data_IF_828290535131
#
_entry.id   IF_828290535131
#
_cell.length_a   1.000
_cell.length_b   1.000
_cell.length_c   1.000
_cell.angle_alpha   90.00
_cell.angle_beta   90.00
_cell.angle_gamma   90.00
#
_symmetry.space_group_name_H-M   'P 1'
#
loop_
_entity.id
_entity.type
_entity.pdbx_description
1 polymer ?
#
# COMPACT_ATOMS: atom_id res chain seq x y z
N UNK A 1 22.68 -4.21 -9.85
CA UNK A 1 24.06 -4.54 -10.39
C UNK A 1 25.12 -4.78 -9.73
N UNK A 2 25.62 -5.16 -8.79
CA UNK A 2 26.38 -5.69 -8.00
C UNK A 2 26.20 -6.94 -8.13
N UNK A 3 24.77 -7.53 -7.94
CA UNK A 3 23.76 -8.82 -7.89
C UNK A 3 24.15 -9.64 -8.60
N UNK A 4 23.99 -8.78 -10.00
CA UNK A 4 23.62 -9.36 -11.23
C UNK A 4 24.84 -9.82 -12.10
N UNK A 5 25.95 -8.96 -11.77
CA UNK A 5 27.73 -9.21 -11.86
C UNK A 5 27.55 -10.16 -10.77
N UNK A 6 27.70 -10.34 -10.27
CA UNK A 6 28.26 -11.45 -9.09
C UNK A 6 27.45 -13.13 -8.98
N UNK A 7 26.43 -13.09 -9.50
CA UNK A 7 25.60 -13.64 -9.54
C UNK A 7 25.05 -14.02 -10.59
N UNK A 8 25.76 -13.79 -11.72
CA UNK A 8 25.15 -14.43 -13.39
C UNK A 8 24.34 -15.27 -13.58
N UNK A 9 24.88 -16.52 -12.75
CA UNK A 9 24.20 -17.78 -13.17
C UNK A 9 22.97 -18.35 -12.83
N UNK A 10 23.03 -17.56 -11.68
CA UNK A 10 21.28 -17.85 -10.94
C UNK A 10 20.04 -16.38 -11.08
N UNK A 11 21.03 -15.26 -11.46
CA UNK A 11 19.91 -13.69 -11.28
C UNK A 11 20.34 -13.19 -12.72
N UNK A 12 19.06 -13.15 -13.04
CA UNK A 12 19.06 -12.51 -14.23
C UNK A 12 18.03 -11.06 -14.04
N UNK A 13 18.32 -10.30 -15.16
CA UNK A 13 16.97 -8.81 -14.30
C UNK A 13 15.67 -9.79 -14.20
N UNK A 14 15.12 -10.51 -15.05
CA UNK A 14 13.58 -10.97 -14.80
C UNK A 14 13.11 -11.91 -13.30
N UNK A 15 14.20 -12.06 -12.73
CA UNK A 15 14.11 -12.56 -11.51
C UNK A 15 14.24 -11.82 -9.99
N UNK A 16 15.05 -10.15 -10.72
CA UNK A 16 14.81 -9.27 -9.15
C UNK A 16 13.73 -8.01 -9.74
N UNK A 17 13.31 -8.20 -8.59
CA UNK A 17 12.10 -7.12 -8.40
C UNK A 17 12.44 -6.12 -7.25
N UNK A 18 12.56 -4.97 -8.37
CA UNK A 18 12.15 -3.62 -7.38
C UNK A 18 10.87 -3.16 -6.79
N UNK A 19 10.69 -2.89 -5.12
CA UNK A 19 9.52 -2.00 -4.80
C UNK A 19 10.00 -0.95 -4.46
N UNK A 20 9.28 0.29 -5.38
CA UNK A 20 9.55 1.50 -5.43
C UNK A 20 8.64 2.72 -4.96
N UNK A 21 9.18 3.53 -4.31
CA UNK A 21 8.52 4.19 -3.50
C UNK A 21 7.28 5.27 -4.62
N UNK A 22 7.27 5.30 -5.44
CA UNK A 22 6.52 6.31 -6.43
C UNK A 22 6.97 5.09 -8.32
N UNK A 23 6.36 5.15 -9.57
CA UNK A 23 6.31 5.20 -10.30
C UNK A 23 6.83 6.32 -10.94
N UNK A 24 7.58 7.02 -11.08
CA UNK A 24 8.32 8.28 -11.48
C UNK A 24 9.84 7.76 -11.05
N UNK A 25 10.17 6.98 -9.53
CA UNK A 25 11.38 6.68 -9.44
C UNK A 25 11.55 5.38 -9.75
N UNK A 26 10.10 4.19 -10.35
CA UNK A 26 10.59 3.20 -11.38
C UNK A 26 10.82 3.36 -12.62
N UNK A 27 10.41 4.48 -13.21
CA UNK A 27 10.80 4.96 -14.59
C UNK A 27 12.49 5.19 -14.47
N UNK A 28 13.22 6.54 -13.30
CA UNK A 28 14.40 6.68 -13.55
C UNK A 28 15.03 5.63 -13.10
N UNK A 29 14.85 4.43 -12.55
CA UNK A 29 15.60 3.11 -12.34
C UNK A 29 15.91 2.53 -13.73
N UNK A 30 14.43 2.41 -14.28
CA UNK A 30 14.21 1.69 -15.74
C UNK A 30 15.15 2.40 -16.83
N UNK A 31 15.20 3.57 -16.77
CA UNK A 31 16.29 4.23 -17.66
C UNK A 31 17.36 4.53 -17.39
N UNK A 32 18.30 4.26 -16.25
CA UNK A 32 19.94 4.75 -16.38
C UNK A 32 20.28 2.96 -16.06
N UNK A 33 19.13 1.57 -15.84
CA UNK A 33 19.78 0.64 -16.04
C UNK A 33 20.94 0.59 -17.62
N UNK A 34 19.93 0.54 -18.31
CA UNK A 34 19.94 0.36 -19.94
C UNK A 34 21.73 0.94 -20.07
N UNK A 35 21.13 2.45 -19.75
CA UNK A 35 22.67 3.10 -20.04
C UNK A 35 23.98 2.34 -19.71
N UNK A 36 23.43 1.90 -18.58
CA UNK A 36 24.79 0.78 -17.77
C UNK A 36 25.21 -0.48 -18.41
N UNK A 37 24.52 -0.60 -19.80
CA UNK A 37 24.65 -2.04 -20.35
C UNK A 37 23.84 -3.20 -19.89
N UNK A 38 23.15 -2.60 -19.25
CA UNK A 38 22.21 -4.12 -18.57
C UNK A 38 20.57 -3.83 -18.47
N UNK A 39 20.11 -4.99 -18.63
CA UNK A 39 18.49 -5.40 -18.80
C UNK A 39 17.94 -4.59 -18.22
N UNK A 40 16.98 -4.12 -18.11
CA UNK A 40 15.87 -3.41 -16.93
C UNK A 40 15.25 -4.19 -16.30
N UNK A 41 15.22 -4.58 -14.83
CA UNK A 41 14.61 -4.80 -13.64
C UNK A 41 12.91 -4.21 -13.65
N UNK A 42 12.13 -5.37 -13.50
CA UNK A 42 10.94 -5.20 -12.97
C UNK A 42 10.99 -4.17 -11.61
N UNK A 43 10.23 -2.63 -12.07
CA UNK A 43 10.05 -1.93 -10.60
C UNK A 43 8.67 -1.88 -10.48
N UNK A 44 8.06 -2.32 -9.27
CA UNK A 44 6.92 -1.57 -8.83
C UNK A 44 6.40 -0.49 -7.60
N UNK A 45 5.73 -0.43 -7.67
CA UNK A 45 5.27 0.38 -6.43
C UNK A 45 4.38 -0.85 -5.33
N UNK A 46 4.38 -0.73 -4.30
CA UNK A 46 3.41 -1.09 -3.18
C UNK A 46 2.16 -1.10 -3.69
N UNK A 47 1.48 0.10 -4.18
CA UNK A 47 0.62 0.23 -4.34
C UNK A 47 -0.15 -0.57 -5.97
N UNK A 48 0.37 -0.89 -7.01
CA UNK A 48 0.43 -1.70 -7.66
C UNK A 48 0.53 -3.16 -7.60
N UNK A 49 1.41 -3.54 -6.66
CA UNK A 49 1.15 -5.06 -5.63
C UNK A 49 -0.39 -5.30 -5.13
N UNK A 50 -0.39 -4.41 -4.17
CA UNK A 50 -2.02 -4.59 -3.32
C UNK A 50 -3.12 -4.25 -4.30
N UNK A 51 -2.98 -3.62 -5.71
CA UNK A 51 -3.97 -3.03 -6.15
C UNK A 51 -4.21 -4.59 -7.65
N UNK A 52 -3.14 -5.30 -7.62
CA UNK A 52 -3.25 -6.47 -8.37
C UNK A 52 -3.50 -7.50 -7.50
N UNK A 53 -3.49 -7.55 -6.09
CA UNK A 53 -3.51 -8.76 -5.29
C UNK A 53 -5.18 -8.17 -5.22
N UNK A 54 -5.69 -7.40 -4.63
CA UNK A 54 -7.29 -7.02 -4.72
C UNK A 54 -7.84 -6.87 -6.16
N UNK A 55 -7.35 -6.92 -7.40
CA UNK A 55 -8.16 -6.47 -8.71
C UNK A 55 -8.95 -5.46 -8.79
N UNK A 56 -8.70 -4.43 -8.13
CA UNK A 56 -9.27 -3.10 -8.09
C UNK A 56 -7.75 -2.29 -7.97
N UNK A 57 -8.25 -1.07 -8.59
CA UNK A 57 -8.00 0.27 -7.94
C UNK A 57 -8.43 1.05 -6.81
N UNK A 58 -7.37 1.53 -6.55
CA UNK A 58 -7.21 2.12 -4.60
C UNK A 58 -7.32 3.78 -5.45
N UNK A 59 -7.81 4.80 -4.11
CA UNK A 59 -7.38 6.32 -4.15
C UNK A 59 -6.17 6.36 -4.08
N UNK A 60 -5.35 7.38 -4.43
CA UNK A 60 -3.67 8.05 -4.61
C UNK A 60 -3.41 8.30 -3.40
N UNK A 61 -2.29 7.70 -3.06
CA UNK A 61 -1.54 7.80 -1.86
C UNK A 61 -1.53 9.09 -1.27
N UNK A 62 -1.19 10.54 -2.26
CA UNK A 62 -1.31 12.13 -2.40
C UNK A 62 -2.81 12.43 -1.36
N UNK A 63 -3.42 11.69 -2.31
CA UNK A 63 -5.43 12.31 -1.63
C UNK A 63 -5.52 11.54 -0.35
N UNK A 64 -5.11 10.51 0.00
CA UNK A 64 -5.21 9.72 0.91
C UNK A 64 -4.62 10.66 2.37
N UNK A 65 -3.32 10.96 2.31
CA UNK A 65 -2.63 11.56 2.39
C UNK A 65 -2.42 12.97 3.04
N UNK A 66 -3.23 13.69 2.37
CA UNK A 66 -4.15 14.91 2.23
C UNK A 66 -5.19 15.02 3.44
N UNK A 67 -5.98 13.99 2.75
CA UNK A 67 -7.33 13.41 3.84
C UNK A 67 -6.37 13.69 5.32
N UNK A 68 -5.65 12.68 5.55
CA UNK A 68 -5.13 13.07 6.77
C UNK A 68 -4.39 14.55 7.56
N UNK A 69 -3.43 14.76 6.46
CA UNK A 69 -3.13 15.99 7.23
C UNK A 69 -4.16 17.41 7.52
N UNK A 70 -5.04 17.22 6.58
CA UNK A 70 -5.80 18.82 6.50
C UNK A 70 -7.24 18.34 7.18
N UNK A 71 -7.89 17.30 7.14
CA UNK A 71 -9.07 17.08 7.87
C UNK A 71 -9.14 16.41 8.86
N UNK A 72 -8.07 16.31 9.98
CA UNK A 72 -7.90 16.26 11.40
C UNK A 72 -9.07 14.49 11.17
N UNK A 73 -9.35 13.89 10.94
CA UNK A 73 -10.06 12.69 10.41
C UNK A 73 -9.04 11.57 12.08
N UNK A 74 -9.57 12.07 12.89
CA UNK A 74 -8.97 11.12 13.90
C UNK A 74 -9.43 9.79 14.50
N UNK A 75 -10.35 9.41 13.66
CA UNK A 75 -10.76 8.12 13.54
C UNK A 75 -10.04 7.56 12.58
N UNK A 76 -9.72 7.95 11.30
CA UNK A 76 -9.14 7.65 10.01
C UNK A 76 -7.74 7.51 11.50
N UNK A 77 -6.80 8.28 11.78
CA UNK A 77 -5.64 8.39 12.32
C UNK A 77 -5.39 7.10 13.29
N UNK A 78 -6.54 6.94 14.00
CA UNK A 78 -6.52 5.53 14.84
C UNK A 78 -6.73 4.44 14.19
N UNK A 79 -7.85 4.35 13.02
CA UNK A 79 -7.56 3.10 12.47
C UNK A 79 -6.07 2.45 11.55
N UNK A 80 -5.38 4.04 10.67
CA UNK A 80 -4.54 3.75 10.66
C UNK A 80 -3.04 3.18 11.61
N UNK A 81 -2.86 3.41 12.87
CA UNK A 81 -2.33 3.37 14.10
C UNK A 81 -2.41 2.03 14.37
N UNK A 82 -3.85 1.38 14.42
CA UNK A 82 -4.11 0.17 14.96
C UNK A 82 -3.29 -0.86 13.96
N UNK A 83 -4.20 -0.53 12.40
CA UNK A 83 -3.96 -1.55 11.59
C UNK A 83 -2.56 -1.49 11.26
N UNK A 84 -2.04 -0.85 11.36
CA UNK A 84 -0.11 -0.79 11.15
C UNK A 84 0.79 -1.38 11.89
N UNK A 85 0.18 -1.67 12.93
CA UNK A 85 1.09 -2.27 14.65
C UNK A 85 1.53 -3.62 14.17
N UNK A 86 2.59 -3.55 14.74
CA UNK A 86 2.38 -5.52 15.01
C UNK A 86 1.58 -6.53 15.38
N UNK A 87 0.93 -5.39 16.42
CA UNK A 87 -0.55 -6.29 16.95
C UNK A 87 -1.56 -6.73 16.02
N UNK A 88 -1.46 -5.69 14.99
CA UNK A 88 -2.32 -6.42 14.32
C UNK A 88 -2.36 -7.18 13.20
N UNK A 89 -1.01 -7.34 12.92
CA UNK A 89 -0.32 -8.40 11.76
C UNK A 89 -0.24 -9.08 12.40
N UNK A 90 0.05 -9.64 13.67
CA UNK A 90 -0.11 -10.80 14.72
C UNK A 90 -1.94 -11.58 14.49
N UNK A 91 -2.71 -10.59 14.76
CA UNK A 91 -4.01 -10.52 14.33
C UNK A 91 -4.00 -11.29 12.90
N UNK A 92 -3.96 -10.98 11.87
CA UNK A 92 -4.01 -11.50 10.92
C UNK A 92 -3.15 -12.96 10.44
N UNK A 93 -2.22 -12.92 11.06
CA UNK A 93 -1.22 -14.15 11.27
C UNK A 93 -2.22 -15.25 11.76
N UNK A 94 -2.65 -14.88 12.61
CA UNK A 94 -3.92 -15.76 13.55
C UNK A 94 -4.98 -15.87 12.95
N UNK A 95 -5.76 -15.32 12.39
CA UNK A 95 -7.20 -15.17 11.72
C UNK A 95 -6.82 -15.93 10.27
N UNK A 96 -4.95 -16.51 9.48
CA UNK A 96 -4.97 -16.92 8.47
C UNK A 96 -4.30 -18.06 8.79
N UNK A 97 -4.13 -18.64 10.29
CA UNK A 97 -3.86 -19.88 10.59
C UNK A 97 -5.16 -20.29 10.86
N UNK A 98 -6.12 -19.90 11.54
CA UNK A 98 -7.25 -20.13 11.96
C UNK A 98 -7.91 -21.01 10.52
N UNK A 99 -8.02 -19.83 9.66
CA UNK A 99 -8.79 -20.07 8.25
C UNK A 99 -8.04 -21.14 7.85
N UNK A 100 -6.79 -21.68 7.57
CA UNK A 100 -6.39 -22.58 7.21
C UNK A 100 -6.79 -23.39 7.70
N UNK A 101 -6.31 -23.73 8.85
CA UNK A 101 -6.71 -25.12 10.08
C UNK A 101 -8.39 -25.47 9.75
N UNK A 102 -9.38 -24.36 9.54
CA UNK A 102 -10.65 -24.94 9.99
C UNK A 102 -11.60 -23.94 9.23
N UNK A 103 -11.24 -23.16 8.17
CA UNK A 103 -11.75 -22.55 6.96
C UNK A 103 -12.86 -21.17 7.48
N UNK A 104 -13.78 -20.98 6.57
CA UNK A 104 -14.96 -20.41 7.09
C UNK A 104 -15.71 -20.48 8.51
N UNK A 105 -16.36 -19.72 8.64
CA UNK A 105 -17.07 -19.77 9.81
C UNK A 105 -18.60 -20.85 9.25
N UNK A 106 -18.55 -21.92 9.67
CA UNK A 106 -19.37 -22.98 8.46
C UNK A 106 -20.48 -22.84 9.27
N UNK A 107 -21.80 -22.46 8.99
CA UNK A 107 -23.19 -23.25 9.36
C UNK A 107 -23.58 -24.06 8.46
N UNK A 108 -25.44 -24.73 9.47
CA UNK A 108 -26.24 -25.85 8.48
C UNK A 108 -26.19 -25.17 7.53
N UNK A 109 -26.30 -25.60 6.25
CA UNK A 109 -27.69 -25.29 5.03
C UNK A 109 -28.47 -26.17 5.35
N UNK A 110 -29.67 -24.94 5.44
CA UNK A 110 -31.13 -25.84 5.68
C UNK A 110 -31.81 -24.83 4.59
N UNK A 111 -33.23 -25.58 4.49
CA UNK A 111 -34.36 -25.46 2.93
C UNK A 111 -35.46 -25.76 3.64
N UNK A 112 -36.03 -24.50 4.36
CA UNK A 112 -37.19 -24.50 5.82
C UNK A 112 -36.66 -25.15 6.93
N UNK A 113 -37.36 -25.97 7.65
CA UNK A 113 -36.83 -26.46 8.44
C UNK A 113 -35.73 -27.67 8.33
N UNK A 114 -35.42 -28.14 7.42
CA UNK A 114 -35.06 -29.40 6.80
C UNK A 114 -33.40 -28.66 6.83
N UNK A 115 -32.49 -30.04 7.41
CA UNK A 115 -30.64 -29.75 7.56
C UNK A 115 -30.46 -30.38 6.27
N UNK A 116 -30.24 -30.01 5.09
CA UNK A 116 -29.62 -30.41 3.69
C UNK A 116 -28.34 -30.97 3.76
N UNK A 117 -27.46 -29.94 5.14
CA UNK A 117 -25.84 -30.93 5.16
C UNK A 117 -25.87 -29.64 6.36
N UNK A 118 -25.42 -30.30 7.38
CA UNK A 118 -24.61 -30.28 8.52
C UNK A 118 -23.28 -29.69 8.69
N UNK A 119 -23.16 -28.99 9.56
CA UNK A 119 -22.59 -27.90 9.64
C UNK A 119 -20.76 -28.80 9.88
N UNK A 120 -20.62 -30.06 10.86
CA UNK A 120 -20.04 -31.21 10.73
C UNK A 120 -19.20 -31.53 9.64
N UNK A 121 -20.43 -31.80 8.55
CA UNK A 121 -20.16 -32.40 7.57
C UNK A 121 -19.27 -31.47 6.70
N UNK A 122 -19.66 -30.30 6.15
CA UNK A 122 -18.82 -29.22 5.54
C UNK A 122 -17.36 -28.87 6.29
N UNK A 123 -17.27 -28.92 7.70
CA UNK A 123 -15.99 -28.93 8.18
C UNK A 123 -15.26 -29.98 8.22
N UNK A 124 -15.39 -31.64 8.01
CA UNK A 124 -15.04 -32.62 7.82
C UNK A 124 -14.58 -32.60 6.11
N UNK A 125 -15.43 -31.66 5.05
CA UNK A 125 -14.64 -31.59 4.18
C UNK A 125 -13.76 -30.86 3.55
N UNK A 126 -13.45 -29.88 4.48
CA UNK A 126 -12.47 -28.85 4.10
C UNK A 126 -11.05 -29.48 5.18
N UNK A 127 -11.84 -29.95 6.19
CA UNK A 127 -10.16 -30.25 7.04
C UNK A 127 -9.52 -31.76 6.08
N UNK A 128 -10.17 -32.48 6.06
CA UNK A 128 -9.73 -34.06 6.13
C UNK A 128 -10.03 -34.21 4.12
N UNK A 129 -11.11 -33.87 3.74
CA UNK A 129 -11.10 -34.60 2.42
C UNK A 129 -10.01 -34.10 1.19
N UNK A 130 -9.72 -32.46 1.66
CA UNK A 130 -9.14 -31.97 0.52
C UNK A 130 -7.87 -30.90 1.52
N UNK A 131 -7.62 -32.03 2.48
CA UNK A 131 -6.60 -31.05 3.22
C UNK A 131 -5.03 -31.15 2.73
N UNK A 132 -4.72 -31.67 1.27
CA UNK A 132 -3.76 -31.48 0.73
C UNK A 132 -4.01 -30.27 -0.41
N UNK A 133 -4.66 -28.96 -0.48
CA UNK A 133 -4.88 -28.84 -0.93
C UNK A 133 -4.60 -27.31 -0.01
N UNK A 134 -4.26 -25.92 -0.84
CA UNK A 134 -4.54 -24.91 -0.30
C UNK A 134 -5.47 -23.93 -0.18
N UNK A 135 -5.74 -23.66 1.15
CA UNK A 135 -6.97 -22.89 2.19
C UNK A 135 -8.21 -22.48 0.54
N UNK A 136 -7.39 -21.73 -0.39
CA UNK A 136 -8.27 -21.36 -1.45
C UNK A 136 -9.07 -22.74 -2.18
N UNK A 137 -8.29 -23.18 -2.36
CA UNK A 137 -8.26 -24.51 -3.48
C UNK A 137 -9.72 -25.23 -2.83
N UNK A 138 -9.21 -25.71 -1.38
CA UNK A 138 -10.29 -26.36 -0.38
C UNK A 138 -11.76 -25.42 -0.44
N UNK A 139 -11.79 -24.17 -0.41
CA UNK A 139 -12.97 -23.70 -0.73
C UNK A 139 -13.82 -23.39 -2.24
N UNK A 140 -12.59 -24.03 -2.97
CA UNK A 140 -13.13 -23.69 -4.33
C UNK A 140 -13.60 -24.87 -4.49
N UNK A 141 -12.91 -25.76 -4.48
CA UNK A 141 -13.61 -27.47 -4.20
C UNK A 141 -14.76 -27.78 -3.70
N UNK A 142 -14.79 -27.25 -2.65
CA UNK A 142 -16.20 -27.31 -1.86
C UNK A 142 -17.33 -27.12 -2.62
N UNK A 143 -17.02 -25.44 -3.07
CA UNK A 143 -18.46 -24.82 -3.97
C UNK A 143 -18.23 -25.67 -4.87
N UNK A 144 -17.50 -26.31 -5.75
CA UNK A 144 -17.81 -27.10 -6.82
C UNK A 144 -18.87 -28.26 -6.66
N UNK A 145 -18.23 -29.08 -5.33
CA UNK A 145 -18.83 -30.06 -4.68
C UNK A 145 -20.50 -29.84 -4.50
N UNK A 146 -20.96 -28.81 -3.64
CA UNK A 146 -21.31 -28.22 -3.06
C UNK A 146 -22.70 -27.87 -4.20
N UNK A 147 -22.17 -27.12 -5.50
CA UNK A 147 -22.99 -26.47 -6.42
C UNK A 147 -23.48 -27.74 -7.45
N UNK A 148 -22.80 -29.31 -7.34
CA UNK A 148 -22.90 -30.37 -7.98
C UNK A 148 -24.24 -31.37 -7.33
N UNK A 149 -24.34 -30.96 -5.82
CA UNK A 149 -25.02 -31.14 -4.51
C UNK A 149 -26.73 -30.34 -5.04
N UNK A 150 -26.46 -29.27 -5.95
CA UNK A 150 -27.26 -28.29 -5.59
C UNK A 150 -28.02 -28.59 -6.94
N UNK A 151 -27.72 -29.28 -7.95
CA UNK A 151 -28.45 -29.19 -9.00
C UNK A 151 -28.96 -30.63 -8.94
N UNK A 152 -28.63 -31.89 -7.91
CA UNK A 152 -29.64 -32.74 -7.54
C UNK A 152 -30.47 -32.67 -6.98
N UNK A 153 -30.68 -31.53 -6.09
CA UNK A 153 -32.08 -30.99 -5.28
C UNK A 153 -32.84 -30.59 -5.95
N UNK A 154 -32.41 -29.88 -6.95
CA UNK A 154 -33.11 -29.25 -7.94
C UNK A 154 -33.83 -29.69 -9.04
N UNK A 155 -33.25 -31.22 -8.98
CA UNK A 155 -33.93 -32.15 -9.93
C UNK A 155 -34.76 -33.02 -9.50
N UNK A 156 -34.39 -33.40 -8.27
CA UNK A 156 -34.99 -33.98 -7.31
C UNK A 156 -36.74 -32.95 -7.13
N UNK A 157 -36.64 -31.44 -6.70
CA UNK A 157 -37.57 -30.74 -6.50
C UNK A 157 -38.57 -30.37 -7.86
N UNK A 158 -37.50 -30.61 -9.30
CA UNK A 158 -38.84 -30.34 -10.30
C UNK A 158 -39.28 -31.63 -10.63
N UNK A 159 -38.91 -32.55 -10.39
CA UNK A 159 -39.91 -34.06 -10.06
C UNK A 159 -40.81 -33.98 -9.33
N UNK A 160 -40.91 -33.31 -8.06
CA UNK A 160 -41.92 -33.29 -7.06
C UNK A 160 -42.82 -32.45 -7.29
N UNK A 161 -42.35 -31.21 -8.53
CA UNK A 161 -43.53 -30.28 -8.71
C UNK A 161 -44.43 -30.71 -9.43
N UNK A 162 -43.08 -31.55 -11.18
CA UNK A 162 -44.26 -32.14 -12.02
C UNK A 162 -45.46 -32.98 -11.73
N UNK A 163 -45.65 -34.03 -9.97
CA UNK A 163 -46.08 -35.06 -9.85
C UNK A 163 -47.28 -34.33 -9.33
N UNK A 164 -46.83 -32.87 -8.58
CA UNK A 164 -48.01 -32.27 -7.75
C UNK A 164 -48.65 -31.32 -8.91
N UNK A 165 -48.58 -30.61 -10.09
CA UNK A 165 -49.08 -29.78 -10.80
C UNK A 165 -49.52 -30.40 -12.12
N UNK A 166 -49.18 -31.33 -12.07
CA UNK A 166 -49.82 -32.75 -13.58
C UNK A 166 -51.30 -32.45 -13.74
N UNK A 167 -51.99 -32.24 -12.68
CA UNK A 167 -53.59 -32.46 -12.35
C UNK A 167 -53.80 -30.72 -12.78
N UNK A 168 -53.08 -29.64 -13.16
CA UNK A 168 -52.98 -28.71 -13.48
C UNK A 168 -52.76 -28.19 -14.72
N UNK A 169 -51.23 -28.48 -15.21
CA UNK A 169 -50.51 -28.36 -16.18
C UNK A 169 -50.28 -29.20 -16.98
N UNK A 170 -49.53 -29.07 -18.39
CA UNK A 170 -48.76 -30.33 -19.23
C UNK A 170 -47.87 -29.91 -19.77
N UNK A 171 -46.95 -30.90 -20.40
CA UNK A 171 -46.16 -30.94 -21.44
C UNK A 171 -45.40 -29.37 -20.68
N UNK A 172 -44.98 -28.45 -21.57
CA UNK A 172 -44.25 -27.67 -21.98
C UNK A 172 -44.21 -26.62 -20.70
N UNK A 173 -45.73 -26.52 -20.48
CA UNK A 173 -45.86 -25.77 -19.66
C UNK A 173 -45.70 -25.90 -17.89
N UNK A 174 -45.53 -27.15 -18.20
CA UNK A 174 -45.75 -28.53 -16.74
C UNK A 174 -44.21 -28.18 -16.46
N UNK A 175 -43.44 -28.72 -17.27
CA UNK A 175 -41.95 -28.18 -17.02
C UNK A 175 -41.16 -26.55 -16.83
N UNK A 176 -41.73 -25.81 -17.41
CA UNK A 176 -41.05 -24.58 -17.34
C UNK A 176 -42.20 -24.12 -15.20
N UNK A 177 -43.37 -24.37 -15.14
CA UNK A 177 -43.67 -23.55 -13.56
C UNK A 177 -43.03 -24.97 -13.28
N UNK A 178 -42.62 -25.73 -12.75
CA UNK A 178 -42.31 -26.87 -12.37
C UNK A 178 -40.69 -26.21 -11.80
N UNK A 179 -39.80 -25.88 -12.93
CA UNK A 179 -38.66 -25.44 -12.97
C UNK A 179 -38.27 -24.45 -12.02
N UNK A 180 -39.26 -23.08 -12.56
CA UNK A 180 -39.71 -22.23 -11.42
C UNK A 180 -39.80 -22.01 -10.03
N UNK A 181 -40.78 -22.99 -9.39
CA UNK A 181 -40.99 -23.32 -8.33
C UNK A 181 -39.68 -24.24 -7.64
N UNK A 182 -39.31 -24.58 -8.27
CA UNK A 182 -37.91 -25.36 -7.69
C UNK A 182 -37.38 -24.68 -7.43
N UNK A 183 -36.65 -23.33 -8.34
CA UNK A 183 -35.54 -22.54 -8.62
C UNK A 183 -35.40 -21.77 -7.57
N UNK A 184 -37.55 -21.05 -7.16
CA UNK A 184 -37.67 -20.15 -6.13
C UNK A 184 -37.26 -20.44 -4.80
N UNK A 185 -37.99 -21.85 -4.49
CA UNK A 185 -37.20 -22.88 -2.98
C UNK A 185 -36.17 -23.09 -2.37
N UNK A 186 -34.58 -23.35 -4.06
CA UNK A 186 -33.74 -23.00 -3.99
C UNK A 186 -32.87 -22.01 -3.66
N UNK A 187 -33.52 -20.69 -3.50
CA UNK A 187 -32.99 -19.86 -3.87
C UNK A 187 -32.31 -19.11 -2.35
N UNK A 188 -32.93 -19.06 -1.23
CA UNK A 188 -32.45 -19.56 0.02
C UNK A 188 -31.08 -20.06 0.42
N UNK A 189 -31.48 -21.18 -0.37
CA UNK A 189 -30.16 -22.34 0.33
C UNK A 189 -29.01 -22.18 -0.88
N UNK A 190 -29.05 -21.87 -1.63
CA UNK A 190 -28.15 -20.82 -3.06
C UNK A 190 -27.48 -19.65 -2.39
N UNK A 191 -28.52 -18.66 -1.51
CA UNK A 191 -27.55 -17.99 -0.61
C UNK A 191 -26.80 -17.94 0.31
N UNK A 192 -27.16 -19.11 1.08
CA UNK A 192 -26.34 -19.73 2.19
C UNK A 192 -25.21 -20.36 1.99
N UNK A 193 -24.81 -21.00 0.60
CA UNK A 193 -24.06 -21.83 0.20
C UNK A 193 -23.09 -20.86 -0.21
N UNK A 194 -23.70 -19.66 -1.12
CA UNK A 194 -22.36 -18.72 -1.55
C UNK A 194 -21.95 -17.72 -0.53
N UNK A 195 -22.67 -17.52 1.03
CA UNK A 195 -22.27 -16.92 1.96
C UNK A 195 -21.50 -17.43 2.47
N UNK A 196 -21.33 -19.28 2.82
CA UNK A 196 -20.25 -20.34 3.18
C UNK A 196 -19.14 -19.83 2.06
N UNK A 197 -19.23 -19.84 0.94
CA UNK A 197 -17.26 -19.80 0.11
C UNK A 197 -17.33 -19.02 -0.65
N UNK A 198 -18.07 -17.43 -0.50
CA UNK A 198 -17.63 -16.38 -0.22
C UNK A 198 -16.47 -15.85 0.15
N UNK A 199 -15.73 -16.05 0.13
CA UNK A 199 -14.45 -15.65 0.83
C UNK A 199 -13.73 -14.39 0.04
N UNK A 200 -13.81 -13.63 0.96
CA UNK A 200 -13.24 -12.10 -0.02
C UNK A 200 -12.52 -11.60 1.25
N UNK A 201 -11.90 -10.41 1.07
CA UNK A 201 -10.88 -9.26 1.98
C UNK A 201 -11.85 -8.86 3.03
N UNK A 202 -12.84 -8.52 2.69
CA UNK A 202 -13.76 -7.95 3.98
C UNK A 202 -14.06 -9.13 4.96
N UNK A 203 -14.14 -10.33 4.79
CA UNK A 203 -14.65 -11.89 5.38
C UNK A 203 -13.30 -11.76 6.09
N UNK A 204 -12.40 -12.04 5.48
CA UNK A 204 -11.38 -12.41 6.22
C UNK A 204 -10.43 -11.66 7.13
N UNK A 205 -10.20 -9.99 6.90
CA UNK A 205 -10.19 -9.05 8.04
C UNK A 205 -11.27 -9.11 9.15
N UNK A 206 -12.74 -8.94 8.82
CA UNK A 206 -13.59 -8.90 10.07
C UNK A 206 -13.40 -10.06 11.10
N UNK A 207 -12.37 -11.29 10.66
CA UNK A 207 -12.36 -12.20 12.04
C UNK A 207 -10.98 -11.26 12.87
N UNK A 208 -10.40 -10.63 12.04
CA UNK A 208 -9.04 -9.96 12.95
C UNK A 208 -9.51 -8.67 13.52
N UNK A 209 -10.41 -8.05 13.12
CA UNK A 209 -11.09 -7.14 13.51
C UNK A 209 -11.72 -7.28 15.14
N UNK A 210 -12.34 -8.19 15.35
CA UNK A 210 -13.07 -9.36 16.39
C UNK A 210 -12.65 -8.59 17.24
N UNK A 211 -11.49 -8.07 17.62
CA UNK A 211 -11.46 -7.70 19.45
C UNK A 211 -11.15 -5.96 19.03
N UNK A 212 -11.06 -5.63 18.01
CA UNK A 212 -10.52 -3.72 17.86
C UNK A 212 -11.53 -3.29 18.59
N UNK A 213 -11.15 -1.82 18.74
CA UNK A 213 -11.94 -0.73 19.43
C UNK A 213 -12.78 -1.01 18.28
N UNK A 214 -14.49 -0.53 19.77
CA UNK A 214 -15.88 -0.43 19.21
C UNK A 214 -15.72 0.26 17.79
N UNK A 215 -15.06 1.90 18.18
CA UNK A 215 -15.36 2.99 16.83
C UNK A 215 -14.76 2.70 15.80
N UNK A 216 -13.32 1.55 15.54
CA UNK A 216 -12.76 1.27 14.55
C UNK A 216 -13.54 -0.08 13.85
N UNK A 217 -14.32 -0.57 14.75
CA UNK A 217 -15.11 -1.79 14.16
C UNK A 217 -16.40 -1.26 13.53
N UNK A 218 -17.19 -0.30 14.13
CA UNK A 218 -18.28 0.71 13.28
C UNK A 218 -17.83 0.98 12.13
N UNK A 219 -16.77 1.61 12.17
CA UNK A 219 -15.68 2.34 10.37
C UNK A 219 -15.56 1.09 9.81
N UNK A 220 -15.32 0.09 9.73
CA UNK A 220 -14.64 -1.21 9.40
C UNK A 220 -15.85 -1.58 8.73
N UNK A 221 -16.87 -1.69 9.65
CA UNK A 221 -18.61 -2.09 8.43
C UNK A 221 -18.99 -1.02 8.02
N UNK A 222 -18.95 -0.07 8.09
CA UNK A 222 -19.34 1.55 7.50
C UNK A 222 -18.70 1.58 6.11
N UNK A 223 -17.49 1.62 6.03
CA UNK A 223 -16.75 1.03 5.18
C UNK A 223 -16.86 0.05 4.00
N UNK A 224 -16.98 -1.12 4.53
CA UNK A 224 -17.33 -2.22 4.09
C UNK A 224 -18.87 -1.89 3.49
N UNK A 225 -20.07 -1.46 3.50
CA UNK A 225 -21.30 -1.60 3.21
C UNK A 225 -21.50 -0.02 2.13
N UNK A 226 -20.08 0.91 2.57
CA UNK A 226 -20.17 2.31 1.42
C UNK A 226 -19.25 1.32 0.19
N UNK A 227 -18.80 -0.21 0.34
CA UNK A 227 -17.55 -0.57 -0.57
C UNK A 227 -16.38 0.76 -0.89
N UNK A 228 -15.96 1.39 0.46
CA UNK A 228 -14.79 2.20 1.05
C UNK A 228 -13.44 1.74 0.81
N UNK A 229 -12.82 1.28 0.44
CA UNK A 229 -11.67 0.84 1.00
C UNK A 229 -10.13 1.47 1.24
N UNK A 230 -10.00 1.69 2.71
CA UNK A 230 -8.74 2.41 2.95
C UNK A 230 -7.56 1.80 3.14
N UNK A 231 -6.03 2.31 2.57
CA UNK A 231 -5.30 1.78 2.48
C UNK A 231 -4.43 0.43 3.05
N UNK A 232 -4.74 0.79 4.69
CA UNK A 232 -4.47 -0.12 5.63
C UNK A 232 -5.24 -1.39 6.11
N UNK A 233 -6.69 -0.94 5.38
CA UNK A 233 -7.38 -2.66 5.16
C UNK A 233 -6.67 -3.31 3.94
N UNK A 234 -7.15 -2.52 3.04
CA UNK A 234 -6.42 -2.76 1.19
C UNK A 234 -5.14 -3.66 1.48
N UNK A 235 -4.10 -3.17 2.30
CA UNK A 235 -2.83 -3.59 2.54
C UNK A 235 -2.80 -5.27 3.47
N UNK A 236 -3.63 -5.19 4.63
CA UNK A 236 -4.79 -6.34 5.37
C UNK A 236 -5.63 -7.46 4.28
N UNK A 237 -6.39 -7.20 3.95
CA UNK A 237 -7.06 -7.92 2.92
C UNK A 237 -5.76 -8.58 1.81
N UNK A 238 -5.16 -8.13 0.93
CA UNK A 238 -4.11 -8.41 0.27
C UNK A 238 -2.99 -9.39 1.15
N UNK A 239 -2.67 -9.12 1.84
CA UNK A 239 -2.02 -9.76 2.53
C UNK A 239 -2.44 -11.16 3.12
N UNK A 240 -4.25 -11.47 3.59
CA UNK A 240 -4.70 -12.47 3.73
C UNK A 240 -5.38 -13.23 2.42
N UNK A 241 -5.23 -12.64 1.61
CA UNK A 241 -5.79 -12.98 0.38
C UNK A 241 -4.52 -14.28 -0.80
N UNK A 242 -3.29 -13.09 -0.26
CA UNK A 242 -1.74 -13.76 -0.61
C UNK A 242 -1.89 -15.43 0.20
N UNK A 243 -1.81 -14.87 1.09
CA UNK A 243 -1.32 -15.90 2.30
C UNK A 243 -2.00 -17.21 1.87
N UNK A 244 -3.60 -17.15 2.08
CA UNK A 244 -4.16 -18.26 2.01
C UNK A 244 -4.49 -18.79 0.44
N UNK A 245 -3.54 -18.28 -0.36
CA UNK A 245 -3.59 -18.39 -1.78
C UNK A 245 -4.49 -18.67 -2.50
N UNK A 246 -5.62 -17.26 -2.23
CA UNK A 246 -6.56 -17.05 -3.27
C UNK A 246 -5.82 -16.25 -4.43
N UNK A 247 -5.04 -15.15 -3.95
CA UNK A 247 -4.32 -14.82 -5.28
C UNK A 247 -2.98 -15.66 -5.37
N UNK A 248 -1.97 -15.57 -6.26
CA UNK A 248 -1.14 -16.57 -6.38
C UNK A 248 0.09 -15.59 -6.39
N UNK A 249 0.94 -16.06 -5.55
CA UNK A 249 2.55 -15.24 -5.22
C UNK A 249 2.76 -15.46 -6.38
N UNK A 250 4.02 -14.61 -6.49
CA UNK A 250 5.56 -14.42 -7.64
C UNK A 250 6.13 -15.22 -7.12
N UNK A 251 6.28 -16.62 -7.58
CA UNK A 251 7.41 -17.34 -7.26
C UNK A 251 9.00 -17.29 -8.14
N UNK A 252 8.63 -16.42 -9.13
CA UNK A 252 9.85 -15.92 -10.05
C UNK A 252 11.04 -15.17 -9.45
N UNK A 253 10.41 -14.44 -8.53
CA UNK A 253 11.43 -13.49 -8.19
C UNK A 253 11.95 -14.65 -6.96
N UNK A 254 13.72 -13.74 -7.03
CA UNK A 254 14.55 -14.93 -6.70
C UNK A 254 15.46 -13.77 -5.43
N UNK A 255 15.21 -12.22 -5.74
CA UNK A 255 15.96 -11.25 -5.23
C UNK A 255 14.64 -10.20 -5.28
N UNK A 256 14.73 -9.42 -3.99
CA UNK A 256 13.32 -8.41 -3.79
C UNK A 256 14.38 -6.96 -3.19
N UNK A 257 14.07 -5.96 -3.80
CA UNK A 257 14.90 -4.78 -3.96
C UNK A 257 13.36 -3.98 -3.10
N UNK A 258 13.57 -3.67 -2.03
CA UNK A 258 12.62 -2.40 -1.20
C UNK A 258 13.29 -1.28 -0.69
N UNK A 259 12.93 -0.25 -1.57
CA UNK A 259 13.62 1.23 -1.02
C UNK A 259 12.48 1.62 -0.25
N UNK A 260 13.02 2.48 0.13
CA UNK A 260 11.96 3.60 1.08
C UNK A 260 11.09 2.69 2.23
N UNK A 261 11.71 1.64 2.87
CA UNK A 261 11.07 1.20 3.73
C UNK A 261 10.27 1.23 4.75
N UNK A 262 11.09 2.29 5.65
CA UNK A 262 10.31 3.51 6.38
C UNK A 262 9.21 3.66 6.34
N UNK A 263 8.96 3.51 5.10
CA UNK A 263 7.24 4.45 4.67
C UNK A 263 6.01 2.80 4.34
N UNK A 264 6.94 1.69 4.81
CA UNK A 264 5.61 0.63 4.72
C UNK A 264 5.73 0.39 5.94
N UNK A 265 4.35 -0.65 6.38
CA UNK A 265 3.91 -0.90 7.98
C UNK A 265 4.24 -2.26 7.62
N UNK A 266 4.21 -2.61 8.70
CA UNK A 266 4.57 -4.86 9.39
C UNK A 266 3.65 -5.43 8.21
N UNK A 267 2.84 -4.56 8.16
CA UNK A 267 1.76 -6.07 7.28
C UNK A 267 1.89 -5.74 5.60
N UNK A 268 2.27 -4.19 5.44
CA UNK A 268 2.93 -4.24 3.64
C UNK A 268 4.33 -5.14 3.61
N UNK A 269 5.11 -4.71 4.67
CA UNK A 269 6.32 -5.97 4.36
C UNK A 269 5.97 -7.09 4.66
N UNK A 270 4.95 -7.98 5.40
CA UNK A 270 4.03 -8.97 5.49
C UNK A 270 3.93 -9.65 3.87
N UNK A 271 3.21 -8.30 3.56
CA UNK A 271 2.32 -8.98 2.52
C UNK A 271 3.74 -9.29 1.64
N UNK A 272 4.71 -8.62 1.24
CA UNK A 272 5.83 -9.23 0.34
C UNK A 272 6.49 -10.06 0.43
N UNK A 273 6.91 -10.23 1.41
CA UNK A 273 6.95 -12.14 2.06
C UNK A 273 6.00 -13.11 1.72
N UNK A 274 4.57 -12.86 1.62
CA UNK A 274 3.43 -13.55 1.14
C UNK A 274 3.65 -13.84 0.07
N UNK A 275 4.15 -12.69 -1.34
CA UNK A 275 3.68 -12.76 -2.66
C UNK A 275 4.86 -13.09 -3.19
N UNK A 276 6.19 -12.94 -2.69
CA UNK A 276 7.72 -13.27 -3.50
C UNK A 276 8.11 -14.08 -2.66
N UNK A 277 7.24 -15.50 -2.17
CA UNK A 277 8.01 -16.47 -1.51
C UNK A 277 9.39 -17.36 -1.14
N UNK A 278 9.87 -17.22 -2.67
CA UNK A 278 11.50 -17.60 -2.70
C UNK A 278 12.49 -16.41 -3.07
N UNK A 279 11.69 -15.26 -2.38
CA UNK A 279 13.16 -13.88 -2.95
C UNK A 279 13.68 -13.66 -1.69
N UNK A 280 15.31 -13.70 -1.63
CA UNK A 280 15.89 -12.81 -0.78
C UNK A 280 15.57 -11.40 -1.31
N UNK A 281 15.67 -10.86 0.49
CA UNK A 281 15.36 -9.59 0.93
C UNK A 281 16.45 -8.46 1.47
N UNK A 282 15.75 -7.38 0.32
CA UNK A 282 17.31 -6.27 1.01
C UNK A 282 16.41 -5.22 0.95
N UNK A 283 16.36 -4.84 2.27
CA UNK A 283 15.32 -3.41 2.82
C UNK A 283 15.89 -2.12 2.80
N UNK A 284 16.24 -1.02 1.83
CA UNK A 284 16.84 0.02 2.36
C UNK A 284 15.67 0.98 2.70
N UNK A 285 16.34 1.89 3.07
CA UNK A 285 15.29 3.24 4.00
C UNK A 285 15.92 4.23 5.10
N UNK A 286 15.58 5.34 4.85
CA UNK A 286 16.12 6.08 6.08
C UNK A 286 15.17 6.33 7.26
N UNK A 287 14.96 5.81 8.38
CA UNK A 287 13.89 5.66 9.70
C UNK A 287 13.26 7.56 9.51
N UNK A 288 14.46 8.78 9.46
CA UNK A 288 14.17 9.90 9.60
C UNK A 288 13.41 10.28 8.44
N UNK A 289 13.10 9.95 7.42
CA UNK A 289 12.31 10.12 6.36
C UNK A 289 10.96 9.59 6.09
N UNK A 290 10.64 8.90 7.25
CA UNK A 290 9.24 8.73 7.47
C UNK A 290 8.38 9.37 7.80
N UNK A 291 7.45 9.95 7.08
CA UNK A 291 6.30 11.00 6.84
C UNK A 291 4.66 10.28 6.57
N UNK A 292 4.45 9.32 6.89
CA UNK A 292 2.86 8.61 7.12
C UNK A 292 2.70 8.85 8.42
N UNK A 293 1.53 9.96 8.88
CA UNK A 293 0.92 10.13 10.07
C UNK A 293 0.20 8.71 10.51
N UNK A 294 0.34 8.86 11.82
CA UNK A 294 -0.09 7.94 12.83
C UNK A 294 -0.16 5.94 12.17
N UNK A 295 0.93 5.92 11.04
CA UNK A 295 1.55 5.02 11.18
C UNK A 295 2.55 4.52 12.06
N UNK A 296 2.23 3.25 12.78
CA UNK A 296 2.90 2.43 13.88
C UNK A 296 4.51 2.38 13.42
N UNK A 297 5.47 2.50 14.57
CA UNK A 297 7.26 2.84 13.89
C UNK A 297 7.82 1.34 13.81
N UNK A 298 7.36 1.53 12.50
CA UNK A 298 8.36 0.08 12.01
C UNK A 298 10.02 0.33 11.83
N UNK A 299 10.61 0.01 13.17
CA UNK A 299 11.82 0.19 13.26
C UNK A 299 12.79 -0.64 12.14
N UNK A 300 13.78 -0.14 11.61
CA UNK A 300 14.64 -1.16 11.36
C UNK A 300 15.40 -2.50 11.66
N UNK A 301 15.26 -2.31 13.29
CA UNK A 301 15.12 -3.81 13.61
C UNK A 301 14.23 -4.78 14.17
N UNK A 302 13.08 -4.38 13.31
CA UNK A 302 11.84 -5.39 12.93
C UNK A 302 11.72 -5.88 11.57
N UNK A 303 12.35 -4.99 11.05
CA UNK A 303 11.99 -5.63 9.76
C UNK A 303 12.27 -7.02 9.17
N UNK A 304 13.42 -7.64 9.61
CA UNK A 304 13.61 -8.72 9.72
C UNK A 304 12.46 -9.61 10.33
N UNK A 305 11.80 -9.53 11.45
CA UNK A 305 10.98 -10.14 11.43
C UNK A 305 9.03 -10.38 10.82
N UNK A 306 9.21 -9.39 9.78
CA UNK A 306 7.93 -9.73 8.65
C UNK A 306 8.53 -10.35 7.45
N UNK A 307 9.45 -11.05 7.95
CA UNK A 307 10.31 -11.85 6.75
C UNK A 307 10.78 -13.30 7.21
N UNK A 308 10.21 -14.08 8.39
CA UNK A 308 10.49 -14.95 9.27
C UNK A 308 12.33 -14.80 9.52
N UNK A 309 12.91 -13.59 9.62
CA UNK A 309 14.37 -13.20 9.45
C UNK A 309 14.59 -12.40 11.06
N UNK A 310 14.17 -12.98 11.93
CA UNK A 310 14.63 -11.79 13.12
C UNK A 310 15.69 -11.44 13.35
N UNK A 311 17.16 -12.30 12.82
CA UNK A 311 18.29 -12.01 13.06
C UNK A 311 19.05 -11.85 11.95
N UNK A 312 18.27 -10.36 10.79
CA UNK A 312 18.70 -9.88 9.47
C UNK A 312 19.89 -8.77 10.02
N UNK A 313 20.77 -8.97 9.57
CA UNK A 313 22.30 -7.55 9.93
C UNK A 313 21.29 -6.41 9.46
N UNK A 314 21.53 -5.75 10.21
CA UNK A 314 21.33 -4.17 10.07
C UNK A 314 22.53 -3.44 9.86
N UNK A 315 22.74 -2.74 8.82
CA UNK A 315 23.82 -2.12 8.27
C UNK A 315 23.32 -0.49 8.31
N UNK A 316 24.16 0.62 9.24
CA UNK A 316 23.64 1.92 9.52
C UNK A 316 24.96 2.77 8.73
N UNK A 317 24.06 3.42 7.50
CA UNK A 317 25.02 4.38 6.91
C UNK A 317 24.46 5.54 7.22
N UNK A 318 26.05 6.41 8.41
CA UNK A 318 26.09 7.79 8.59
C UNK A 318 26.54 8.72 7.75
N UNK A 319 27.13 8.60 6.57
CA UNK A 319 27.81 9.79 5.63
C UNK A 319 27.43 10.09 4.62
N UNK A 320 26.95 11.49 4.59
CA UNK A 320 25.60 11.79 3.35
C UNK A 320 26.66 12.49 2.33
N UNK A 321 26.85 12.15 1.32
CA UNK A 321 27.45 12.36 -0.03
C UNK A 321 26.53 13.16 -0.96
N UNK A 322 25.40 13.02 -0.76
CA UNK A 322 24.31 13.52 -1.81
C UNK A 322 24.36 15.03 -2.01
N UNK A 323 24.26 15.67 -0.64
CA UNK A 323 24.02 17.32 -0.52
C UNK A 323 24.96 17.61 -0.05
N UNK A 324 25.40 19.15 -0.60
CA UNK A 324 26.51 20.09 0.37
C UNK A 324 26.28 19.78 1.75
N UNK A 325 27.47 20.86 2.22
CA UNK A 325 27.39 20.83 4.02
C UNK A 325 26.74 21.41 4.24
N UNK A 326 26.14 22.73 3.75
CA UNK A 326 25.76 23.28 3.91
C UNK A 326 23.96 23.18 4.45
N UNK A 327 23.24 21.93 3.49
CA UNK A 327 22.49 21.33 3.70
C UNK A 327 22.16 20.37 4.11
N UNK A 328 23.12 20.10 4.40
CA UNK A 328 23.45 18.61 5.13
C UNK A 328 23.41 19.32 6.81
N UNK A 329 24.02 20.65 7.12
CA UNK A 329 23.85 20.94 8.38
C UNK A 329 22.04 21.70 8.68
N UNK A 330 21.45 22.53 7.47
CA UNK A 330 20.22 22.37 8.03
C UNK A 330 19.69 21.25 8.21
N UNK A 331 19.49 20.11 7.17
CA UNK A 331 18.36 18.95 7.70
C UNK A 331 19.06 18.43 8.81
N UNK A 332 20.15 18.89 9.74
CA UNK A 332 20.55 18.09 11.19
C UNK A 332 20.40 18.86 11.91
N UNK A 333 19.82 20.16 11.63
CA UNK A 333 18.86 21.02 12.54
C UNK A 333 17.65 20.69 12.42
N UNK A 334 16.72 20.12 11.53
CA UNK A 334 15.63 19.30 11.93
C UNK A 334 15.30 17.96 12.63
N UNK A 335 16.17 17.24 12.47
CA UNK A 335 16.12 16.09 12.96
C UNK A 335 16.64 15.88 14.93
N UNK A 336 16.66 15.21 15.19
CA UNK A 336 16.93 14.54 17.24
C UNK A 336 18.46 14.95 16.88
N UNK A 337 19.07 14.94 17.96
CA UNK A 337 20.50 15.19 17.85
C UNK A 337 21.19 13.69 17.55
N UNK A 338 20.88 12.65 17.60
CA UNK A 338 20.79 10.88 17.65
C UNK A 338 20.98 10.87 16.40
N UNK A 339 19.97 11.61 15.76
CA UNK A 339 20.24 11.01 14.08
C UNK A 339 20.91 11.68 13.12
N UNK A 340 22.03 12.32 13.35
CA UNK A 340 22.49 13.57 12.40
C UNK A 340 23.91 13.04 11.64
N UNK A 341 23.46 13.37 10.46
CA UNK A 341 24.41 13.17 9.01
C UNK A 341 25.97 13.67 9.64
N UNK A 342 26.49 12.95 9.19
CA UNK A 342 27.82 13.30 8.83
C UNK A 342 28.56 13.80 7.49
N UNK A 343 28.24 14.71 7.06
CA UNK A 343 28.99 15.45 5.47
C UNK A 343 30.00 14.57 5.15
N UNK A 344 30.51 14.73 4.28
CA UNK A 344 32.00 14.67 3.72
C UNK A 344 32.31 15.64 3.16
N UNK A 345 32.21 16.61 3.59
CA UNK A 345 32.52 18.42 3.08
C UNK A 345 32.36 19.11 2.31
N UNK A 346 31.62 18.74 1.18
CA UNK A 346 31.19 19.67 -0.27
C UNK A 346 30.58 20.55 -0.03
N UNK A 347 31.52 21.78 -0.12
CA UNK A 347 31.02 23.20 -0.55
C UNK A 347 30.12 23.58 -0.82
N UNK A 348 29.32 24.38 -0.55
CA UNK A 348 27.60 24.69 -1.15
C UNK A 348 27.25 26.01 -0.84
N UNK A 349 25.89 26.42 -1.43
CA UNK A 349 25.42 27.49 -1.18
C UNK A 349 24.88 27.64 0.39
N UNK A 350 25.03 28.78 0.95
CA UNK A 350 24.16 28.68 2.41
C UNK A 350 22.60 28.54 1.95
N UNK A 351 21.67 27.68 3.11
CA UNK A 351 20.42 27.61 2.22
C UNK A 351 19.82 28.98 2.68
N UNK A 352 18.92 29.47 2.29
CA UNK A 352 17.93 30.72 2.54
C UNK A 352 16.97 30.28 3.20
N UNK A 353 16.60 30.95 4.35
CA UNK A 353 15.18 30.61 5.05
C UNK A 353 14.76 31.99 5.32
N UNK A 354 13.05 32.12 4.62
CA UNK A 354 12.33 33.15 4.38
C UNK A 354 11.07 33.17 4.59
N UNK A 355 10.28 34.52 4.80
CA UNK A 355 8.49 34.68 5.22
C UNK A 355 8.06 34.07 3.94
N UNK A 356 7.39 32.99 3.87
CA UNK A 356 6.88 32.70 2.74
C UNK A 356 6.02 34.19 1.98
N UNK A 357 6.08 34.55 0.48
CA UNK A 357 5.38 34.98 0.01
C UNK A 357 5.42 34.51 -1.24
N UNK A 358 4.18 34.70 -2.31
CA UNK A 358 4.07 34.04 -3.32
C UNK A 358 5.03 34.68 -4.29
N UNK A 359 4.86 36.40 -4.04
CA UNK A 359 6.21 36.94 -4.80
C UNK A 359 7.87 36.66 -4.63
N UNK A 360 7.89 36.60 -3.43
CA UNK A 360 9.71 35.98 -3.04
C UNK A 360 9.55 34.44 -3.78
N UNK A 361 8.28 33.65 -3.97
CA UNK A 361 8.79 32.25 -4.54
C UNK A 361 9.27 32.80 -5.85
N UNK A 362 8.26 33.44 -6.57
CA UNK A 362 8.04 33.95 -7.80
C UNK A 362 10.10 34.13 -8.24
N UNK A 363 10.32 35.57 -7.75
CA UNK A 363 11.72 35.98 -7.80
C UNK A 363 13.28 34.70 -7.54
N UNK A 364 12.76 33.92 -6.12
CA UNK A 364 13.50 32.96 -5.94
C UNK A 364 13.79 31.83 -7.57
N UNK A 365 12.52 31.60 -7.80
CA UNK A 365 12.36 30.55 -9.19
C UNK A 365 12.86 31.13 -10.26
N UNK A 366 12.90 32.57 -10.34
CA UNK A 366 13.75 33.29 -11.35
C UNK A 366 15.17 33.29 -11.72
N UNK A 367 15.81 33.29 -10.19
CA UNK A 367 17.07 33.58 -9.72
C UNK A 367 17.73 32.04 -10.17
N UNK A 368 17.20 31.32 -9.34
CA UNK A 368 17.39 30.14 -9.52
C UNK A 368 17.74 29.40 -11.16
N UNK A 369 16.65 29.88 -12.19
CA UNK A 369 17.17 29.63 -13.18
C UNK A 369 18.18 30.45 -14.16
N UNK A 370 18.54 31.70 -13.70
CA UNK A 370 19.73 32.44 -14.09
C UNK A 370 20.84 32.00 -13.51
N UNK A 371 20.62 31.08 -12.53
CA UNK A 371 22.13 30.51 -12.10
C UNK A 371 22.40 29.24 -12.95
N UNK A 372 21.29 28.61 -13.94
CA UNK A 372 21.48 27.71 -14.27
C UNK A 372 21.63 26.17 -13.76
N UNK A 373 20.59 26.31 -12.66
CA UNK A 373 20.18 24.91 -11.84
C UNK A 373 19.31 24.19 -13.27
N UNK A 374 19.46 22.62 -13.52
CA UNK A 374 18.79 21.99 -14.42
C UNK A 374 17.83 21.63 -14.01
N UNK A 375 17.36 21.32 -12.56
CA UNK A 375 16.26 20.51 -12.38
C UNK A 375 15.42 21.55 -11.08
N UNK A 376 14.72 21.74 -10.77
CA UNK A 376 14.18 22.86 -10.18
C UNK A 376 13.31 22.03 -9.36
N UNK A 377 13.31 22.16 -8.03
CA UNK A 377 11.42 21.44 -7.35
C UNK A 377 10.59 22.38 -6.62
N UNK A 378 9.94 22.50 -6.78
CA UNK A 378 9.18 23.54 -5.82
C UNK A 378 7.93 22.62 -5.13
N UNK A 379 8.14 22.29 -3.48
CA UNK A 379 7.91 21.37 -2.56
C UNK A 379 7.11 21.72 -1.64
N UNK A 380 6.05 21.35 -1.45
CA UNK A 380 4.64 21.79 -0.83
C UNK A 380 3.91 20.91 0.23
N UNK A 381 3.68 21.42 1.66
CA UNK A 381 3.34 20.00 2.80
C UNK A 381 2.07 19.16 1.85
N UNK A 382 1.06 19.96 1.40
CA UNK A 382 -0.01 19.24 0.91
C UNK A 382 -0.32 19.34 -0.72
N UNK A 383 -0.72 18.20 -1.34
CA UNK A 383 -1.33 17.98 -2.87
C UNK A 383 -1.95 19.32 -2.75
N UNK A 384 -2.85 19.65 -1.44
CA UNK A 384 -4.00 21.10 -2.47
C UNK A 384 -3.15 22.53 -2.49
N UNK A 385 -1.67 22.52 -1.50
CA UNK A 385 -1.21 23.31 -1.50
C UNK A 385 -0.80 23.71 -3.24
N UNK A 386 -0.26 21.89 -4.04
CA UNK A 386 0.59 22.35 -4.86
C UNK A 386 -0.38 22.53 -5.97
N UNK A 387 -1.61 22.09 -6.08
CA UNK A 387 -2.62 22.32 -6.52
C UNK A 387 -2.56 24.13 -6.64
N UNK A 388 -3.36 24.41 -6.13
CA UNK A 388 -3.41 25.99 -5.78
C UNK A 388 -1.96 26.83 -6.41
N UNK A 389 -0.93 26.10 -6.31
CA UNK A 389 0.16 27.31 -6.84
C UNK A 389 0.65 27.02 -8.15
N UNK A 390 0.27 25.90 -8.86
CA UNK A 390 0.15 25.24 -10.45
C UNK A 390 -0.70 26.43 -11.41
N UNK A 391 -2.12 26.92 -10.47
CA UNK A 391 -2.80 27.89 -11.12
C UNK A 391 -2.06 29.26 -11.53
N UNK A 392 -0.59 29.72 -10.39
CA UNK A 392 0.02 30.62 -9.92
C UNK A 392 1.17 30.68 -11.00
N UNK A 393 1.54 30.03 -11.00
CA UNK A 393 3.03 29.42 -11.53
C UNK A 393 3.34 28.90 -12.95
N UNK A 394 3.92 30.01 -13.88
CA UNK A 394 4.03 29.58 -15.14
C UNK A 394 5.27 28.39 -15.26
N UNK A 395 5.07 27.74 -16.36
CA UNK A 395 6.25 26.87 -16.63
C UNK A 395 6.86 25.90 -15.19
N UNK A 396 5.50 25.60 -15.11
CA UNK A 396 5.79 23.93 -13.83
C UNK A 396 4.92 23.41 -14.14
N UNK A 397 6.04 21.82 -14.18
CA UNK A 397 5.30 20.37 -14.07
C UNK A 397 4.90 20.26 -12.84
N UNK A 398 3.24 19.84 -12.74
CA UNK A 398 2.62 19.62 -11.33
C UNK A 398 2.49 18.25 -11.51
N UNK A 399 3.43 17.28 -10.65
CA UNK A 399 3.18 15.84 -10.14
C UNK A 399 2.05 15.77 -9.38
N UNK A 400 0.78 14.78 -10.09
CA UNK A 400 -0.38 14.39 -9.38
C UNK A 400 -0.61 12.94 -9.06
N UNK A 401 0.75 12.18 -9.00
CA UNK A 401 0.73 10.82 -8.52
C UNK A 401 0.24 9.86 -9.28
N UNK A 402 -0.54 10.48 -10.89
CA UNK A 402 -0.84 9.39 -11.45
C UNK A 402 -0.08 8.91 -12.48
N UNK A 403 0.01 8.13 -13.38
CA UNK A 403 1.06 7.21 -14.01
C UNK A 403 1.42 8.02 -15.43
N UNK A 404 0.98 9.92 -15.89
CA UNK A 404 1.16 10.64 -16.40
C UNK A 404 2.42 11.33 -15.90
N UNK A 405 2.85 11.21 -14.63
CA UNK A 405 3.85 11.78 -14.05
C UNK A 405 5.47 11.93 -15.06
N UNK A 406 5.48 11.27 -15.66
CA UNK A 406 6.77 10.49 -16.37
C UNK A 406 7.68 11.38 -17.17
N UNK A 407 7.13 12.53 -18.05
CA UNK A 407 7.94 12.98 -19.26
C UNK A 407 9.03 13.89 -18.35
N UNK A 408 10.20 13.01 -17.64
CA UNK A 408 10.98 13.89 -16.97
C UNK A 408 11.91 14.33 -17.66
N UNK A 409 11.97 14.49 -19.03
CA UNK A 409 12.89 15.45 -20.24
C UNK A 409 12.65 16.46 -20.26
N UNK A 410 11.25 17.34 -19.75
CA UNK A 410 10.93 18.55 -19.84
C UNK A 410 12.10 19.03 -18.73
N UNK A 411 12.29 20.78 -19.43
CA UNK A 411 13.11 21.83 -18.73
C UNK A 411 11.97 22.40 -18.18
N UNK A 412 11.27 21.98 -17.39
CA UNK A 412 10.35 22.59 -16.70
C UNK A 412 10.69 22.03 -14.98
N UNK A 413 10.30 23.03 -14.95
CA UNK A 413 10.28 23.11 -12.67
C UNK A 413 9.31 22.03 -12.71
N UNK A 414 9.30 21.27 -11.64
CA UNK A 414 8.65 20.62 -10.81
C UNK A 414 7.96 21.11 -9.57
N UNK A 415 6.30 20.27 -9.59
CA UNK A 415 5.58 20.89 -8.44
C UNK A 415 4.84 19.60 -8.07
N UNK A 416 5.22 19.64 -6.75
CA UNK A 416 4.69 18.55 -5.69
C UNK A 416 4.58 18.83 -4.19
N UNK A 417 3.60 17.45 -3.57
CA UNK A 417 3.81 17.50 -2.02
C UNK A 417 4.99 16.45 -2.43
N UNK A 418 5.71 17.03 -0.85
CA UNK A 418 6.85 16.48 -0.51
C UNK A 418 6.75 14.68 0.03
N UNK A 419 5.77 14.43 -0.41
CA UNK A 419 5.50 12.92 -1.09
C UNK A 419 5.69 12.50 -2.13
N UNK A 420 5.67 13.19 -3.17
CA UNK A 420 5.69 12.64 -4.46
C UNK A 420 6.80 12.80 -5.20
N UNK A 421 7.17 13.69 -4.62
CA UNK A 421 8.68 14.20 -4.83
C UNK A 421 10.10 12.90 -3.97
N UNK A 422 9.55 12.37 -3.25
CA UNK A 422 9.97 11.67 -2.23
C UNK A 422 11.01 10.71 -3.15
N UNK A 423 11.89 10.52 -3.13
CA UNK A 423 12.75 9.62 -3.93
C UNK A 423 13.53 10.08 -5.11
N UNK A 424 13.18 11.28 -5.14
CA UNK A 424 13.70 12.15 -6.90
C UNK A 424 14.79 13.14 -6.35
N UNK A 425 15.60 13.44 -6.80
CA UNK A 425 16.37 14.65 -6.41
C UNK A 425 16.31 15.63 -7.49
N UNK A 426 17.26 17.19 -7.02
CA UNK A 426 16.64 18.11 -7.68
C UNK A 426 18.01 18.82 -7.94
N UNK A 427 18.71 19.81 -8.42
CA UNK A 427 20.08 20.64 -8.03
C UNK A 427 19.13 21.93 -7.17
N UNK A 428 18.17 22.39 -6.98
CA UNK A 428 17.63 23.24 -6.20
C UNK A 428 16.70 22.71 -5.73
N UNK A 429 16.04 22.99 -4.15
CA UNK A 429 14.81 22.95 -3.98
C UNK A 429 14.29 24.36 -2.93
N UNK A 430 12.87 24.57 -3.84
CA UNK A 430 12.01 25.41 -2.77
C UNK A 430 10.67 24.74 -2.20
N UNK A 431 11.69 24.73 -1.05
CA UNK A 431 10.48 24.42 0.06
C UNK A 431 9.14 25.35 0.59
N UNK A 432 7.72 25.23 0.04
CA UNK A 432 6.77 26.26 0.73
C UNK A 432 5.86 25.61 1.84
N UNK A 433 6.39 26.51 2.82
CA UNK A 433 5.43 25.45 4.14
C UNK A 433 4.86 27.00 5.05
N UNK A 434 3.92 27.52 4.48
CA UNK A 434 3.44 28.74 5.13
C UNK A 434 2.49 28.21 6.27
N UNK A 435 1.93 27.76 6.80
CA UNK A 435 1.63 27.50 8.42
C UNK A 435 1.58 25.94 8.79
N UNK A 436 2.24 25.59 9.60
CA UNK A 436 2.38 24.22 10.57
C UNK A 436 2.66 24.48 11.87
N UNK A 437 2.26 23.86 12.50
CA UNK A 437 3.00 23.35 14.13
C UNK A 437 4.08 22.38 14.01
N UNK A 438 5.10 22.84 14.63
CA UNK A 438 6.57 22.22 14.73
C UNK A 438 6.55 21.16 15.72
N UNK A 439 5.74 20.02 15.17
CA UNK A 439 5.53 18.78 16.05
C UNK A 439 7.26 17.53 14.98
N UNK A 440 6.86 16.68 15.95
CA UNK A 440 8.35 16.15 15.41
C UNK A 440 8.11 15.02 13.87
N UNK A 441 6.90 14.67 13.33
CA UNK A 441 6.69 14.54 12.18
C UNK A 441 6.25 15.68 11.34
N UNK A 442 6.46 17.18 11.56
CA UNK A 442 6.60 18.15 10.72
C UNK A 442 7.76 18.19 10.50
N UNK A 443 9.01 18.16 11.53
CA UNK A 443 10.30 18.09 11.25
C UNK A 443 11.04 17.15 9.80
N UNK A 444 10.55 15.94 10.58
CA UNK A 444 11.07 14.89 9.40
C UNK A 444 10.14 14.72 7.85
N UNK A 445 8.97 15.63 7.45
CA UNK A 445 8.84 15.68 6.71
C UNK A 445 9.30 17.65 6.18
N UNK A 446 9.85 18.38 6.70
CA UNK A 446 10.84 19.03 6.31
C UNK A 446 11.93 19.18 6.12
N UNK A 447 12.46 17.54 7.28
CA UNK A 447 13.79 17.37 6.36
C UNK A 447 13.89 16.12 4.81
N UNK A 448 12.40 15.56 5.48
CA UNK A 448 12.53 14.91 3.77
C UNK A 448 12.67 15.86 2.45
N UNK A 449 11.98 16.76 2.46
CA UNK A 449 11.61 18.12 1.86
C UNK A 449 13.02 18.74 0.91
N UNK A 450 13.93 19.07 2.41
CA UNK A 450 14.80 20.08 2.32
C UNK A 450 16.16 18.58 1.93
N UNK A 451 16.06 17.91 1.87
CA UNK A 451 17.14 16.31 1.58
C UNK A 451 17.15 15.83 0.22
N UNK A 452 15.84 16.47 -0.69
CA UNK A 452 15.40 16.18 -2.19
C UNK A 452 17.20 17.56 -2.79
N UNK A 453 17.73 18.37 -2.35
CA UNK A 453 18.18 19.26 -2.43
C UNK A 453 19.43 18.67 -2.97
N UNK A 454 20.38 19.00 -3.57
CA UNK A 454 21.76 18.32 -4.20
C UNK A 454 22.52 19.69 -4.17
N UNK A 455 22.62 21.35 -4.30
CA UNK A 455 23.14 22.24 -4.42
C UNK A 455 22.46 23.33 -4.09
N UNK A 456 21.38 23.68 -3.69
CA UNK A 456 20.29 24.70 -3.12
C UNK A 456 19.27 24.44 -2.71
N UNK A 457 19.12 24.94 -1.69
CA UNK A 457 17.66 24.64 -0.95
C UNK A 457 17.23 26.70 -0.19
N UNK A 458 15.86 26.45 -0.96
CA UNK A 458 15.39 27.69 -0.21
C UNK A 458 14.26 27.45 0.43
N UNK A 459 13.89 27.53 1.56
CA UNK A 459 12.71 27.50 2.85
C UNK A 459 11.72 28.43 2.89
N UNK A 460 10.35 28.46 2.55
CA UNK A 460 9.81 29.57 2.58
C UNK A 460 8.74 29.09 3.19
N UNK A 461 8.79 29.55 4.35
CA UNK A 461 8.31 29.56 5.55
C UNK A 461 6.99 30.66 6.28
N UNK A 462 5.82 29.57 7.32
CA UNK A 462 5.12 30.62 8.06
C UNK A 462 6.66 31.31 9.27
N UNK A 463 6.34 32.82 9.73
CA UNK A 463 6.37 33.19 10.32
C UNK A 463 6.47 32.77 12.25
N UNK A 464 5.83 32.28 12.48
CA UNK A 464 5.82 31.53 13.30
C UNK A 464 6.52 29.87 13.71
N UNK A 465 6.38 28.90 11.98
CA UNK A 465 7.43 28.08 11.95
C UNK A 465 9.02 28.65 12.05
N UNK A 466 9.33 29.43 11.18
CA UNK A 466 10.78 30.17 11.33
C UNK A 466 11.26 30.13 12.65
N UNK A 467 10.84 30.82 13.19
CA UNK A 467 10.60 31.42 15.18
C UNK A 467 11.24 30.04 15.66
N UNK A 468 10.32 28.73 15.56
CA UNK A 468 9.92 27.90 16.49
C UNK A 468 11.50 26.98 15.73
N UNK A 469 11.87 27.04 14.81
CA UNK A 469 12.80 26.08 13.76
C UNK A 469 14.28 26.55 14.86
N UNK A 470 14.28 27.94 15.45
CA UNK A 470 15.40 28.62 15.79
C UNK A 470 16.82 28.26 14.41
N UNK A 471 16.35 28.30 13.30
CA UNK A 471 17.74 28.02 12.36
C UNK A 471 18.79 29.24 12.34
N UNK A 472 19.56 29.83 13.26
CA UNK A 472 20.61 30.99 12.54
C UNK A 472 21.53 30.07 11.45
N UNK A 473 21.05 30.55 10.28
CA UNK A 473 22.28 30.12 9.39
C UNK A 473 23.52 30.93 9.33
#
# INVERSE_FOLDING_TARGET
MYLMYRRRDVLDASKIQIVSPSTAFSEYVSNVLPELGEENIRARTMREIVETALGRKLESAARQMDALLEGGDELRMQSMAYKTSAEFLNKLRATAESFAAFGPNFGSVRMDDEILIRREELRRMYKNEFSLLTPAQRVERMRATLDTRMASWEEKLIKQYEQSYSTKYSGRELTFVSRMAASQRLQPVRAQLRRLTGVNGWTLEQEAMKDAPRALKTAFYENRDANLLWWEDAAAQAYLLVKLGFVAPDKTVYHLLVDEAQDYSETELALLHAYFPNARVTLLGDPMQRTCPGMGACVPENWGACFDAADAPVFKLSRCYRSTLPITRLCNALLPGSDRLNSVGREGEMPMVAQYSLQLLKDTLSRLRAEGHASIAIVTRTQAQADSLSTRLENVYRLDGGEADLNYESTDNVLGCYQLVKGMEFDAVIVVWPEAELTDDERRRLYTACSRALHSVTLLAGGKLIKELGIVL
#
